data_IF_127432896178
#
_entry.id   IF_127432896178
#
_cell.length_a   1.000
_cell.length_b   1.000
_cell.length_c   1.000
_cell.angle_alpha   90.00
_cell.angle_beta   90.00
_cell.angle_gamma   90.00
#
_symmetry.space_group_name_H-M   'P 1'
#
loop_
_entity.id
_entity.type
_entity.pdbx_description
1 polymer ?
#
# COMPACT_ATOMS: atom_id res chain seq x y z
N UNK A 1 -8.51 -44.97 12.05
CA UNK A 1 -8.67 -44.05 13.07
C UNK A 1 -7.90 -42.69 13.25
N UNK A 2 -6.28 -43.00 12.71
CA UNK A 2 -5.08 -41.95 13.11
C UNK A 2 -5.73 -40.81 12.42
N UNK A 3 -5.81 -41.43 10.92
CA UNK A 3 -6.34 -39.88 9.59
C UNK A 3 -7.79 -38.74 10.16
N UNK A 4 -8.59 -39.75 10.80
CA UNK A 4 -9.46 -39.33 11.09
C UNK A 4 -9.11 -38.33 12.69
N UNK A 5 -8.51 -38.30 13.00
CA UNK A 5 -8.05 -38.01 14.07
C UNK A 5 -7.35 -36.16 13.68
N UNK A 6 -6.22 -36.85 13.07
CA UNK A 6 -5.06 -35.94 12.56
C UNK A 6 -6.19 -34.76 11.48
N UNK A 7 -6.99 -35.36 10.78
CA UNK A 7 -8.38 -34.30 10.08
C UNK A 7 -9.13 -33.49 10.62
N UNK A 8 -9.47 -34.28 12.14
CA UNK A 8 -10.13 -33.19 13.34
C UNK A 8 -9.55 -32.70 13.68
N UNK A 9 -7.88 -32.44 14.16
CA UNK A 9 -7.13 -31.81 14.43
C UNK A 9 -7.04 -30.92 13.43
N UNK A 10 -6.62 -30.66 12.15
CA UNK A 10 -6.89 -29.76 11.55
C UNK A 10 -7.41 -28.84 11.34
N UNK A 11 -8.83 -29.14 10.86
CA UNK A 11 -9.99 -28.55 11.38
C UNK A 11 -10.60 -27.89 12.39
N UNK A 12 -10.52 -28.07 13.74
CA UNK A 12 -9.80 -27.44 14.70
C UNK A 12 -8.92 -26.31 14.91
N UNK A 13 -7.21 -26.56 14.47
CA UNK A 13 -6.98 -25.38 13.88
C UNK A 13 -7.20 -24.47 13.26
N UNK A 14 -7.44 -24.56 12.20
CA UNK A 14 -8.10 -24.07 11.13
C UNK A 14 -9.83 -23.12 11.88
N UNK A 15 -10.67 -23.64 12.56
CA UNK A 15 -11.56 -23.01 13.51
C UNK A 15 -10.77 -22.08 14.34
N UNK A 16 -10.19 -22.28 15.12
CA UNK A 16 -9.31 -21.33 15.65
C UNK A 16 -8.56 -20.33 15.29
N UNK A 17 -7.99 -20.41 14.08
CA UNK A 17 -7.69 -19.31 13.09
C UNK A 17 -8.28 -18.77 12.42
N UNK A 18 -9.69 -19.33 12.50
CA UNK A 18 -10.79 -18.20 12.01
C UNK A 18 -11.18 -17.18 13.35
N UNK A 19 -11.65 -18.09 14.06
CA UNK A 19 -12.19 -16.71 15.24
C UNK A 19 -10.87 -15.74 15.46
N UNK A 20 -9.81 -16.30 15.60
CA UNK A 20 -8.67 -15.31 15.97
C UNK A 20 -8.34 -14.14 14.98
N UNK A 21 -8.09 -14.49 13.36
CA UNK A 21 -8.67 -13.66 12.27
C UNK A 21 -9.83 -12.61 12.24
N UNK A 22 -10.93 -13.17 12.54
CA UNK A 22 -12.31 -12.20 12.70
C UNK A 22 -11.66 -11.50 13.65
N UNK A 23 -11.29 -11.96 14.80
CA UNK A 23 -11.45 -11.24 16.84
C UNK A 23 -10.59 -10.11 15.78
N UNK A 24 -9.04 -10.35 15.15
CA UNK A 24 -8.28 -9.73 15.01
C UNK A 24 -8.79 -8.15 14.18
N UNK A 25 -8.92 -8.59 13.12
CA UNK A 25 -9.74 -7.80 12.00
C UNK A 25 -11.01 -6.90 12.61
N UNK A 26 -11.99 -7.37 13.74
CA UNK A 26 -12.70 -6.69 14.35
C UNK A 26 -12.46 -5.64 15.08
N UNK A 27 -11.35 -6.17 16.02
CA UNK A 27 -10.35 -5.06 17.09
C UNK A 27 -9.91 -4.17 16.26
N UNK A 28 -8.79 -4.48 14.82
CA UNK A 28 -8.37 -3.83 14.35
C UNK A 28 -9.27 -2.57 13.41
N UNK A 29 -10.24 -2.83 13.43
CA UNK A 29 -11.07 -1.73 12.36
C UNK A 29 -12.17 -0.95 13.77
N UNK A 30 -12.33 -1.57 14.54
CA UNK A 30 -13.51 -1.11 15.60
C UNK A 30 -12.05 0.33 16.91
N UNK A 31 -11.22 0.05 16.45
CA UNK A 31 -9.75 0.85 17.13
C UNK A 31 -9.90 1.77 16.07
N UNK A 32 -9.46 1.35 15.27
CA UNK A 32 -9.23 2.65 13.93
C UNK A 32 -10.78 3.15 13.97
N UNK A 33 -11.87 3.03 13.97
CA UNK A 33 -12.91 3.85 14.15
C UNK A 33 -13.33 4.86 15.18
N UNK A 34 -12.34 4.17 16.50
CA UNK A 34 -12.30 4.99 17.39
C UNK A 34 -11.49 6.05 17.70
N UNK A 35 -10.23 6.01 16.98
CA UNK A 35 -9.31 7.23 16.73
C UNK A 35 -10.09 7.86 15.74
N UNK A 36 -10.20 7.49 14.74
CA UNK A 36 -11.46 8.35 13.96
C UNK A 36 -12.25 9.52 14.54
N UNK A 37 -13.06 8.54 15.11
CA UNK A 37 -14.07 9.16 16.00
C UNK A 37 -13.55 10.83 16.84
N UNK A 38 -12.49 10.09 17.87
CA UNK A 38 -12.03 11.03 18.93
C UNK A 38 -11.02 12.01 18.11
N UNK A 39 -10.18 11.73 16.96
CA UNK A 39 -9.52 12.82 16.10
C UNK A 39 -10.66 13.97 15.47
N UNK A 40 -11.45 13.56 15.06
CA UNK A 40 -12.79 14.34 14.44
C UNK A 40 -13.24 15.28 15.64
N UNK A 41 -13.69 14.66 16.58
CA UNK A 41 -13.89 15.52 17.75
C UNK A 41 -12.81 16.70 17.79
N UNK A 42 -11.52 15.79 18.41
CA UNK A 42 -10.61 17.25 18.74
C UNK A 42 -10.01 18.08 18.03
N UNK A 43 -9.84 17.91 16.52
CA UNK A 43 -10.13 18.89 15.62
C UNK A 43 -11.54 19.47 15.16
N UNK A 44 -12.58 19.17 15.42
CA UNK A 44 -13.80 20.19 15.32
C UNK A 44 -14.15 21.25 16.27
N UNK A 45 -13.33 20.61 17.34
CA UNK A 45 -13.34 21.44 19.06
C UNK A 45 -12.25 22.33 19.05
N UNK A 46 -11.34 21.97 18.19
CA UNK A 46 -10.13 22.88 18.67
C UNK A 46 -10.20 23.75 17.27
N UNK A 47 -11.26 23.48 16.09
CA UNK A 47 -11.68 24.69 14.59
C UNK A 47 -12.87 25.44 15.34
N UNK A 48 -13.53 25.13 16.27
CA UNK A 48 -14.49 26.05 17.24
C UNK A 48 -13.85 27.18 17.67
N UNK A 49 -12.53 26.78 18.11
CA UNK A 49 -12.21 27.83 19.14
C UNK A 49 -10.81 28.75 18.36
N UNK A 50 -10.58 29.16 16.84
CA UNK A 50 -9.60 29.68 16.70
C UNK A 50 -10.19 30.64 16.26
N UNK A 51 -9.71 32.10 16.41
CA UNK A 51 -9.97 33.13 15.89
C UNK A 51 -10.74 33.17 14.49
N UNK A 52 -11.18 34.73 14.40
CA UNK A 52 -11.73 34.66 12.57
C UNK A 52 -10.79 34.43 11.63
N UNK A 53 -9.42 35.29 12.08
CA UNK A 53 -7.96 35.31 11.34
C UNK A 53 -7.35 34.28 10.49
N UNK A 54 -7.64 33.25 11.18
CA UNK A 54 -7.28 32.20 11.01
C UNK A 54 -7.95 31.47 9.87
N UNK A 55 -9.27 31.53 9.71
CA UNK A 55 -10.23 31.02 8.85
C UNK A 55 -10.30 32.09 7.32
N UNK A 56 -9.54 33.47 7.45
CA UNK A 56 -9.34 34.41 6.39
C UNK A 56 -8.00 34.13 5.87
N UNK A 57 -6.74 33.00 6.25
CA UNK A 57 -5.78 32.67 5.50
C UNK A 57 -6.00 31.02 5.10
N UNK A 58 -6.87 30.32 5.67
CA UNK A 58 -7.36 28.88 5.68
C UNK A 58 -8.52 28.95 4.99
N UNK A 59 -9.11 28.33 3.86
CA UNK A 59 -10.28 28.60 3.01
C UNK A 59 -10.77 27.33 3.58
N UNK A 60 -12.50 27.41 4.11
CA UNK A 60 -13.74 26.73 5.12
C UNK A 60 -13.14 24.56 3.67
N UNK A 61 -13.35 24.72 2.37
CA UNK A 61 -12.94 23.49 2.22
C UNK A 61 -11.38 23.24 2.30
N UNK A 62 -10.47 23.25 2.67
CA UNK A 62 -9.31 23.27 3.37
C UNK A 62 -8.82 22.35 4.20
N UNK A 63 -9.93 22.83 5.58
CA UNK A 63 -10.55 22.46 6.76
C UNK A 63 -10.92 21.35 6.92
N UNK A 64 -12.81 21.57 6.00
CA UNK A 64 -13.29 19.86 5.82
C UNK A 64 -12.11 19.09 4.81
N UNK A 65 -11.35 18.62 4.14
CA UNK A 65 -10.69 18.01 3.95
C UNK A 65 -9.66 17.60 5.28
N UNK A 66 -8.76 18.27 6.14
CA UNK A 66 -8.51 17.46 7.29
C UNK A 66 -9.29 16.81 8.30
N UNK A 67 -10.32 17.09 8.30
CA UNK A 67 -11.75 16.53 9.26
C UNK A 67 -11.94 15.15 8.94
N UNK A 68 -12.02 14.93 6.96
CA UNK A 68 -12.41 13.81 6.72
C UNK A 68 -10.99 12.88 5.80
N UNK A 69 -11.06 13.67 5.17
CA UNK A 69 -9.44 12.90 3.84
C UNK A 69 -8.46 12.42 4.72
N UNK A 70 -7.72 13.44 5.34
CA UNK A 70 -6.76 13.41 6.17
C UNK A 70 -6.79 11.97 7.22
N UNK A 71 -7.73 12.75 8.14
CA UNK A 71 -8.45 11.44 9.30
C UNK A 71 -8.35 10.14 8.26
N UNK A 72 -9.18 10.23 7.50
CA UNK A 72 -9.45 9.14 6.91
C UNK A 72 -7.36 8.44 6.11
N UNK A 73 -6.89 8.86 5.85
CA UNK A 73 -5.48 8.39 5.83
C UNK A 73 -4.86 8.35 6.49
N UNK A 74 -5.17 8.67 7.64
CA UNK A 74 -4.19 8.04 9.31
C UNK A 74 -4.84 6.62 9.48
N UNK A 75 -6.30 6.43 9.18
CA UNK A 75 -7.13 5.39 9.91
C UNK A 75 -6.42 4.00 9.03
N UNK A 76 -6.59 4.29 7.24
CA UNK A 76 -5.90 3.59 6.90
C UNK A 76 -4.35 3.00 6.98
N UNK A 77 -3.91 3.62 7.42
CA UNK A 77 -2.43 3.78 7.67
C UNK A 77 -1.90 2.73 9.06
N UNK A 78 -2.82 2.88 10.18
CA UNK A 78 -3.05 2.41 11.20
C UNK A 78 -3.74 0.68 11.33
N UNK A 79 -5.04 0.78 10.32
CA UNK A 79 -5.68 -0.28 10.39
C UNK A 79 -5.22 -1.46 9.14
N UNK A 80 -4.17 -0.58 7.87
CA UNK A 80 -4.17 -1.69 6.50
C UNK A 80 -2.45 -1.61 6.84
N UNK A 81 -2.01 -0.66 7.47
CA UNK A 81 -0.36 -0.16 7.20
C UNK A 81 0.06 -0.45 8.41
N UNK A 82 0.22 -0.19 9.44
CA UNK A 82 1.06 -0.17 10.58
C UNK A 82 1.12 -1.98 10.99
N UNK A 83 -0.32 -2.55 11.21
CA UNK A 83 -0.59 -3.71 12.01
C UNK A 83 -0.18 -4.80 11.11
N UNK A 84 -0.30 -4.60 9.32
CA UNK A 84 0.20 -5.40 8.54
C UNK A 84 1.84 -5.15 7.95
N UNK A 85 2.54 -4.03 8.25
CA UNK A 85 3.77 -4.38 8.04
C UNK A 85 4.33 -5.22 9.40
N UNK A 86 3.90 -5.17 10.98
CA UNK A 86 4.15 -5.66 12.28
C UNK A 86 4.30 -7.00 11.77
N UNK A 87 2.57 -7.50 11.28
CA UNK A 87 1.99 -8.69 10.99
C UNK A 87 3.30 -9.35 9.74
N UNK A 88 3.78 -8.82 9.12
CA UNK A 88 4.50 -9.23 7.43
C UNK A 88 6.18 -9.56 8.70
N UNK A 89 6.52 -8.25 9.30
CA UNK A 89 7.66 -8.63 9.77
C UNK A 89 8.20 -9.73 10.90
N UNK A 90 6.77 -10.34 11.43
CA UNK A 90 7.03 -11.24 11.99
C UNK A 90 6.72 -12.26 11.40
N UNK A 91 6.05 -12.62 10.52
CA UNK A 91 5.68 -13.68 9.72
C UNK A 91 7.45 -13.99 9.22
N UNK A 92 8.19 -13.00 8.53
CA UNK A 92 9.26 -12.97 7.77
C UNK A 92 10.09 -13.53 8.92
N UNK A 93 10.43 -12.79 10.14
CA UNK A 93 11.02 -13.57 10.60
C UNK A 93 10.96 -14.80 11.33
N UNK A 94 10.00 -14.96 11.88
CA UNK A 94 9.34 -16.20 12.14
C UNK A 94 9.29 -17.84 11.55
N UNK A 95 8.92 -17.17 10.15
CA UNK A 95 9.07 -18.44 9.48
C UNK A 95 10.71 -18.51 8.43
N UNK A 96 11.40 -17.73 8.63
CA UNK A 96 12.89 -17.74 8.39
C UNK A 96 13.77 -18.07 9.73
N UNK A 97 13.57 -18.06 10.61
CA UNK A 97 14.23 -18.30 11.72
C UNK A 97 13.70 -20.27 11.47
N UNK A 98 12.17 -20.41 11.30
CA UNK A 98 11.76 -21.86 11.25
C UNK A 98 11.90 -22.43 10.87
N UNK A 99 12.48 -21.92 9.13
CA UNK A 99 12.91 -22.75 7.84
C UNK A 99 14.61 -23.01 8.28
N UNK A 100 15.76 -22.29 8.98
CA UNK A 100 16.73 -22.20 9.46
C UNK A 100 16.54 -23.35 10.35
N UNK A 101 15.79 -23.35 11.60
CA UNK A 101 16.15 -24.12 12.04
C UNK A 101 15.72 -25.92 11.93
N UNK A 102 15.00 -25.91 11.15
CA UNK A 102 14.34 -27.05 9.96
C UNK A 102 15.42 -27.70 9.39
N UNK A 103 16.16 -26.91 7.91
CA UNK A 103 17.26 -27.31 7.59
C UNK A 103 17.50 -25.91 7.04
N UNK A 104 19.19 -25.83 7.49
CA UNK A 104 19.63 -24.70 6.86
C UNK A 104 20.05 -24.47 5.35
N UNK A 105 20.09 -25.85 4.80
CA UNK A 105 21.25 -26.09 3.84
C UNK A 105 19.61 -25.82 2.56
N UNK A 106 18.08 -25.85 2.53
CA UNK A 106 17.39 -25.90 2.28
C UNK A 106 16.70 -24.46 2.31
N UNK A 107 17.54 -23.65 3.32
CA UNK A 107 16.43 -22.45 3.50
C UNK A 107 17.35 -21.41 2.75
N UNK A 108 19.08 -22.00 2.53
CA UNK A 108 19.68 -21.05 1.75
C UNK A 108 19.33 -21.32 0.19
N UNK A 109 18.87 -22.41 -0.25
CA UNK A 109 18.85 -23.03 -1.42
C UNK A 109 17.40 -21.80 -1.73
N UNK A 110 16.07 -20.86 -1.17
CA UNK A 110 15.44 -20.54 -1.23
C UNK A 110 16.05 -18.85 -1.33
N UNK A 111 16.86 -18.59 0.00
CA UNK A 111 17.20 -17.04 0.19
C UNK A 111 18.39 -16.89 -0.96
N UNK A 112 18.72 -17.64 -2.05
CA UNK A 112 19.47 -17.43 -2.75
C UNK A 112 18.97 -16.77 -3.97
N UNK A 113 17.43 -16.94 -4.16
CA UNK A 113 16.55 -16.71 -5.38
C UNK A 113 16.47 -14.97 -4.90
N UNK A 114 16.35 -14.32 -3.28
CA UNK A 114 16.22 -13.42 -2.93
C UNK A 114 16.97 -12.07 -3.66
N UNK A 115 18.26 -12.42 -3.58
CA UNK A 115 19.26 -11.15 -4.05
C UNK A 115 18.14 -10.90 -5.49
N UNK A 116 18.45 -11.82 -6.52
CA UNK A 116 17.62 -11.24 -7.88
C UNK A 116 16.50 -11.07 -7.43
N UNK A 117 15.21 -11.45 -6.81
CA UNK A 117 13.95 -10.69 -6.56
C UNK A 117 14.35 -9.48 -6.20
N UNK A 118 15.22 -9.10 -5.03
CA UNK A 118 15.38 -7.75 -4.97
C UNK A 118 15.93 -6.74 -6.03
N UNK A 119 16.77 -7.11 -6.29
CA UNK A 119 17.27 -6.24 -7.86
C UNK A 119 16.31 -6.18 -9.08
N UNK A 120 15.33 -7.10 -9.80
CA UNK A 120 14.36 -6.56 -9.99
C UNK A 120 13.54 -5.98 -9.68
N UNK A 121 13.58 -6.43 -8.79
CA UNK A 121 11.76 -5.44 -8.01
C UNK A 121 12.42 -3.76 -7.74
N UNK A 122 13.82 -4.11 -7.41
CA UNK A 122 14.26 -2.65 -7.86
C UNK A 122 14.09 -2.18 -9.10
N UNK A 123 14.81 -2.65 -10.10
CA UNK A 123 14.73 -2.12 -11.73
C UNK A 123 13.41 -1.96 -12.03
N UNK A 124 11.88 -2.70 -11.51
CA UNK A 124 11.04 -2.02 -11.93
C UNK A 124 10.19 -0.88 -11.61
N UNK A 125 11.09 -1.08 -10.29
CA UNK A 125 10.32 0.50 -9.22
C UNK A 125 11.00 1.97 -10.05
N UNK A 126 12.13 1.78 -10.45
CA UNK A 126 13.04 2.99 -11.09
C UNK A 126 12.11 2.84 -12.18
N UNK A 127 12.00 2.33 -13.17
CA UNK A 127 11.39 2.35 -14.19
C UNK A 127 9.91 2.97 -13.87
N UNK A 128 8.93 2.23 -12.79
CA UNK A 128 7.73 2.72 -12.96
C UNK A 128 7.74 4.11 -12.13
N UNK A 129 8.49 4.62 -11.42
CA UNK A 129 8.59 5.84 -10.94
C UNK A 129 9.04 7.05 -11.82
N UNK A 130 9.79 6.60 -12.84
CA UNK A 130 9.85 7.41 -14.43
C UNK A 130 8.86 7.80 -14.91
N UNK A 131 7.90 6.65 -15.02
CA UNK A 131 6.44 6.67 -15.68
C UNK A 131 5.86 6.96 -15.68
N UNK A 132 5.81 7.21 -14.32
CA UNK A 132 4.73 7.78 -13.64
C UNK A 132 5.22 9.48 -13.69
N UNK A 133 6.24 9.92 -13.20
CA UNK A 133 6.81 11.23 -13.60
C UNK A 133 6.35 11.90 -14.71
N UNK A 134 6.62 11.12 -16.08
CA UNK A 134 6.02 11.40 -16.99
C UNK A 134 4.32 11.77 -17.48
N UNK A 135 3.96 10.75 -16.80
CA UNK A 135 2.16 10.51 -17.28
C UNK A 135 1.83 11.76 -15.71
N UNK A 136 1.95 12.24 -14.73
CA UNK A 136 2.06 13.44 -13.77
C UNK A 136 2.18 14.89 -14.78
N UNK A 137 3.37 14.92 -15.72
CA UNK A 137 3.75 15.88 -16.47
C UNK A 137 2.67 15.56 -17.68
N UNK A 138 2.19 14.68 -18.27
CA UNK A 138 1.05 15.06 -19.33
C UNK A 138 -0.18 15.31 -18.75
N UNK A 139 -0.63 15.03 -17.59
CA UNK A 139 -1.77 15.18 -16.97
C UNK A 139 -2.01 16.25 -16.45
N UNK A 140 -0.90 17.41 -15.87
CA UNK A 140 -0.90 18.87 -15.99
C UNK A 140 -1.45 19.84 -17.46
N UNK A 141 -0.63 18.99 -18.37
CA UNK A 141 -0.99 19.95 -19.75
C UNK A 141 -2.37 19.16 -20.30
N UNK A 142 -3.24 18.31 -19.74
CA UNK A 142 -4.48 17.98 -20.20
C UNK A 142 -4.95 18.80 -18.96
N UNK A 143 -4.98 18.63 -17.74
CA UNK A 143 -5.51 20.08 -17.27
C UNK A 143 -5.39 21.30 -17.18
N UNK A 144 -4.49 21.67 -17.98
CA UNK A 144 -4.30 23.37 -18.22
C UNK A 144 -4.84 23.65 -19.18
N UNK A 145 -5.37 22.14 -20.64
CA UNK A 145 -5.80 22.62 -21.12
C UNK A 145 -7.63 22.64 -21.27
N UNK A 146 -7.63 21.59 -20.23
CA UNK A 146 -9.51 22.03 -19.87
C UNK A 146 -9.77 23.14 -19.19
N UNK A 147 -8.75 23.56 -18.43
CA UNK A 147 -9.21 25.16 -17.52
C UNK A 147 -8.99 25.94 -18.36
N UNK A 148 -8.23 26.27 -19.64
CA UNK A 148 -7.56 27.36 -20.63
C UNK A 148 -9.43 27.10 -21.80
N UNK A 149 -9.77 25.94 -22.10
CA UNK A 149 -10.69 26.14 -22.68
C UNK A 149 -12.68 25.90 -22.11
N UNK A 150 -13.01 25.29 -20.44
CA UNK A 150 -13.31 25.81 -19.96
C UNK A 150 -13.86 27.07 -19.35
N UNK A 151 -12.71 27.98 -19.34
CA UNK A 151 -12.62 29.16 -18.68
C UNK A 151 -13.20 30.02 -19.88
N UNK A 152 -12.46 29.76 -21.38
CA UNK A 152 -12.14 30.56 -22.54
C UNK A 152 -13.75 29.91 -23.69
N UNK A 153 -14.10 29.34 -23.14
CA UNK A 153 -15.71 28.66 -23.87
C UNK A 153 -16.11 29.62 -24.71
N UNK A 154 -16.94 30.59 -24.07
CA UNK A 154 -17.49 31.56 -24.92
C UNK A 154 -16.70 32.32 -26.59
N UNK A 155 -15.28 33.14 -25.93
CA UNK A 155 -15.02 33.25 -26.96
C UNK A 155 -14.21 31.96 -27.90
N UNK A 156 -14.11 30.98 -27.70
CA UNK A 156 -14.11 29.76 -28.67
C UNK A 156 -15.03 29.43 -29.26
N UNK A 157 -16.33 29.72 -29.31
CA UNK A 157 -17.59 29.29 -29.37
C UNK A 157 -17.65 30.74 -30.68
N UNK A 158 -17.54 31.98 -30.19
CA UNK A 158 -17.71 33.10 -31.10
C UNK A 158 -16.97 33.30 -31.93
N UNK A 159 -15.46 32.42 -32.24
CA UNK A 159 -14.93 32.70 -33.04
C UNK A 159 -14.68 31.20 -33.48
N UNK A 160 -15.85 30.21 -33.38
CA UNK A 160 -16.23 28.93 -33.82
C UNK A 160 -14.55 28.57 -34.28
N UNK A 161 -13.82 28.23 -33.10
CA UNK A 161 -12.79 27.43 -32.73
C UNK A 161 -12.65 26.21 -32.17
N UNK A 162 -13.64 25.78 -31.77
CA UNK A 162 -14.24 24.28 -31.16
C UNK A 162 -13.36 23.49 -31.98
N UNK A 163 -13.24 23.00 -32.90
CA UNK A 163 -12.42 22.00 -33.84
C UNK A 163 -10.70 22.09 -33.55
N UNK A 164 -10.23 23.46 -33.40
CA UNK A 164 -9.13 23.47 -33.40
C UNK A 164 -8.63 23.19 -32.10
N UNK A 165 -9.72 23.31 -31.14
CA UNK A 165 -9.06 23.05 -29.83
C UNK A 165 -9.27 22.01 -29.47
N UNK A 166 -10.87 20.83 -30.06
CA UNK A 166 -10.96 19.77 -30.02
C UNK A 166 -9.78 18.90 -30.60
N UNK A 167 -8.86 19.21 -31.48
CA UNK A 167 -7.60 18.59 -32.40
C UNK A 167 -6.43 18.99 -31.35
N UNK A 168 -6.38 19.95 -30.52
CA UNK A 168 -5.63 20.08 -29.77
C UNK A 168 -5.57 19.42 -28.03
N UNK A 169 -6.43 19.24 -27.81
CA UNK A 169 -6.92 18.45 -26.90
C UNK A 169 -6.66 16.88 -26.97
N UNK A 170 -7.49 16.68 -28.15
CA UNK A 170 -6.80 14.85 -28.20
C UNK A 170 -5.68 14.39 -28.44
N UNK A 171 -4.61 15.87 -29.03
CA UNK A 171 -3.05 15.45 -29.36
C UNK A 171 -2.76 15.19 -27.98
N UNK A 172 -3.13 16.33 -27.03
CA UNK A 172 -2.72 16.02 -25.36
C UNK A 172 -3.38 14.65 -24.18
N UNK A 173 -4.33 14.31 -25.15
CA UNK A 173 -5.23 12.88 -24.51
C UNK A 173 -4.26 12.02 -25.15
N UNK A 174 -3.86 11.91 -26.35
CA UNK A 174 -3.10 10.76 -26.90
C UNK A 174 -1.66 10.61 -26.06
N UNK A 175 -0.76 11.84 -26.22
CA UNK A 175 0.45 11.67 -25.18
C UNK A 175 -0.02 11.21 -24.09
N UNK A 176 -0.97 11.78 -23.10
CA UNK A 176 -1.11 11.45 -21.76
C UNK A 176 -1.46 9.37 -21.63
N UNK A 177 -2.59 8.88 -22.63
CA UNK A 177 -2.73 7.40 -22.91
C UNK A 177 -1.21 6.93 -23.07
N UNK A 178 -0.29 7.48 -24.00
CA UNK A 178 1.00 6.85 -23.86
C UNK A 178 1.78 7.06 -22.91
N UNK A 179 1.53 7.79 -22.18
CA UNK A 179 2.26 7.66 -20.57
C UNK A 179 1.65 6.70 -19.94
N UNK A 180 0.49 6.72 -20.00
CA UNK A 180 -0.48 5.63 -19.10
C UNK A 180 0.04 4.14 -19.55
N UNK A 181 0.28 3.74 -20.76
CA UNK A 181 0.20 2.41 -21.67
C UNK A 181 2.07 2.17 -21.07
N UNK A 182 2.63 3.16 -20.84
CA UNK A 182 3.97 2.85 -20.36
C UNK A 182 3.95 2.38 -18.74
N UNK A 183 3.26 2.85 -17.71
CA UNK A 183 2.87 2.40 -16.88
C UNK A 183 2.44 1.09 -16.60
N UNK A 184 1.82 0.81 -17.92
CA UNK A 184 0.48 -0.47 -17.58
C UNK A 184 1.95 -1.88 -18.36
N UNK A 185 2.80 -1.03 -18.95
CA UNK A 185 3.95 -2.48 -19.40
C UNK A 185 4.63 -2.46 -18.28
N UNK A 186 5.01 -1.70 -17.40
CA UNK A 186 5.90 -2.02 -16.17
C UNK A 186 5.25 -3.00 -15.20
N UNK A 187 3.37 -2.88 -14.79
CA UNK A 187 2.69 -3.10 -14.29
C UNK A 187 3.15 -4.87 -14.95
N UNK A 188 2.83 -4.79 -15.83
CA UNK A 188 2.50 -6.49 -16.75
C UNK A 188 4.03 -7.21 -16.77
N UNK A 189 5.14 -6.62 -16.56
CA UNK A 189 6.01 -6.97 -16.73
C UNK A 189 6.56 -7.64 -15.12
N UNK A 190 6.18 -6.84 -14.10
CA UNK A 190 6.38 -6.71 -12.89
C UNK A 190 5.92 -8.51 -12.36
N UNK A 191 4.31 -7.92 -12.68
CA UNK A 191 3.94 -9.30 -11.71
C UNK A 191 4.32 -10.64 -12.16
N UNK A 192 4.25 -10.96 -13.68
CA UNK A 192 5.10 -12.85 -14.14
C UNK A 192 6.52 -12.64 -13.67
N UNK A 193 6.86 -11.88 -13.29
CA UNK A 193 8.16 -11.98 -13.26
C UNK A 193 9.05 -12.22 -11.92
N UNK A 194 7.93 -12.16 -10.89
CA UNK A 194 8.28 -11.68 -9.39
C UNK A 194 7.16 -13.29 -9.98
N UNK A 195 6.34 -13.99 -10.31
CA UNK A 195 5.77 -15.17 -10.13
C UNK A 195 6.95 -16.06 -10.27
N UNK A 196 7.19 -15.73 -11.35
CA UNK A 196 8.62 -16.60 -12.15
C UNK A 196 9.15 -16.96 -11.09
N UNK A 197 10.37 -15.74 -10.65
CA UNK A 197 10.84 -15.91 -9.39
C UNK A 197 10.49 -17.35 -8.94
N UNK A 198 9.76 -16.96 -8.07
CA UNK A 198 8.56 -17.93 -6.87
C UNK A 198 8.48 -19.07 -7.14
N UNK A 199 8.12 -19.43 -8.48
CA UNK A 199 8.19 -20.50 -8.82
C UNK A 199 9.76 -21.41 -9.39
N UNK A 200 10.95 -20.46 -9.75
CA UNK A 200 11.69 -20.95 -9.57
C UNK A 200 12.58 -21.35 -8.55
N UNK A 201 11.93 -20.55 -7.46
CA UNK A 201 12.13 -21.02 -6.22
C UNK A 201 12.10 -22.16 -5.36
N UNK A 202 10.90 -22.17 -5.81
CA UNK A 202 10.00 -23.64 -5.41
C UNK A 202 10.65 -24.73 -6.60
N UNK A 203 11.09 -24.63 -7.52
CA UNK A 203 11.72 -25.85 -8.33
C UNK A 203 12.89 -25.97 -8.02
N UNK A 204 13.84 -24.82 -7.82
CA UNK A 204 15.40 -25.12 -7.43
C UNK A 204 14.89 -25.88 -5.68
N UNK A 205 14.51 -25.46 -5.14
CA UNK A 205 14.06 -26.32 -4.20
C UNK A 205 13.40 -27.67 -4.00
N UNK A 206 12.77 -28.21 -5.42
CA UNK A 206 11.89 -29.25 -5.40
C UNK A 206 13.23 -30.14 -6.10
N UNK A 207 14.32 -29.67 -7.22
CA UNK A 207 15.55 -29.91 -7.78
C UNK A 207 16.46 -30.76 -6.15
N UNK A 208 16.62 -30.01 -5.31
CA UNK A 208 17.66 -29.78 -4.83
C UNK A 208 17.39 -31.04 -3.41
N UNK A 209 16.16 -30.11 -2.88
CA UNK A 209 15.49 -31.09 -1.65
C UNK A 209 14.82 -32.15 -2.20
N UNK A 210 14.45 -32.83 -3.53
CA UNK A 210 14.38 -34.06 -3.51
C UNK A 210 15.38 -35.44 -3.91
N UNK A 211 16.79 -34.40 -4.41
CA UNK A 211 18.04 -35.29 -4.17
C UNK A 211 18.04 -35.84 -2.80
N UNK A 212 17.94 -35.08 -1.46
CA UNK A 212 17.99 -34.99 -0.43
C UNK A 212 17.36 -35.88 0.23
N UNK A 213 16.04 -36.04 -0.21
CA UNK A 213 15.15 -36.86 -0.02
C UNK A 213 15.17 -38.07 -0.42
N UNK A 214 15.51 -38.31 -1.95
CA UNK A 214 16.10 -39.56 -2.31
C UNK A 214 17.48 -40.53 -1.34
N UNK A 215 18.30 -39.28 -1.40
CA UNK A 215 19.26 -39.94 -0.05
C UNK A 215 19.00 -39.96 1.24
N UNK A 216 17.59 -40.34 1.27
CA UNK A 216 17.20 -39.89 3.28
C UNK A 216 17.67 -39.01 4.14
N UNK A 217 18.32 -38.24 3.35
CA UNK A 217 18.92 -37.41 4.40
C UNK A 217 17.57 -35.76 4.90
N UNK A 218 16.53 -36.39 3.99
CA UNK A 218 15.29 -35.05 3.98
C UNK A 218 13.73 -35.91 4.22
N UNK A 219 12.92 -35.40 4.83
CA UNK A 219 11.54 -36.24 4.84
C UNK A 219 10.64 -35.66 3.59
N UNK A 220 9.92 -36.50 2.90
CA UNK A 220 9.25 -36.15 1.96
C UNK A 220 8.29 -34.61 2.46
N UNK A 221 7.65 -35.01 3.78
CA UNK A 221 7.09 -33.94 4.39
C UNK A 221 7.47 -32.75 4.56
N UNK A 222 9.08 -33.09 4.82
CA UNK A 222 9.84 -31.66 5.19
C UNK A 222 9.67 -30.99 4.10
N UNK A 223 10.19 -31.79 2.81
CA UNK A 223 9.91 -30.80 1.35
C UNK A 223 9.14 -29.95 1.04
N UNK A 224 7.67 -30.44 1.22
CA UNK A 224 6.36 -30.32 0.95
C UNK A 224 6.37 -29.01 1.87
N UNK A 225 6.48 -28.96 3.40
CA UNK A 225 6.39 -27.83 3.92
C UNK A 225 7.07 -26.61 3.67
N UNK A 226 8.79 -27.32 3.01
CA UNK A 226 9.42 -26.12 2.57
C UNK A 226 8.87 -25.73 1.39
N UNK A 227 7.99 -25.97 0.42
CA UNK A 227 7.28 -25.30 -0.92
C UNK A 227 6.33 -24.35 -0.60
N UNK A 228 5.60 -24.76 0.80
CA UNK A 228 4.64 -23.90 0.81
C UNK A 228 5.40 -22.92 1.95
N UNK A 229 6.11 -22.93 2.63
CA UNK A 229 6.86 -21.73 3.75
C UNK A 229 7.56 -21.02 2.51
N UNK A 230 8.01 -21.82 1.28
CA UNK A 230 8.75 -20.81 0.59
C UNK A 230 7.86 -19.88 -0.32
N UNK A 231 6.58 -20.02 -0.45
CA UNK A 231 5.57 -19.63 -1.61
C UNK A 231 5.22 -18.57 -0.37
N UNK A 232 4.80 -18.52 0.97
CA UNK A 232 4.84 -17.93 1.89
C UNK A 232 5.82 -16.54 2.15
N UNK A 233 7.07 -16.96 2.08
CA UNK A 233 8.16 -15.81 1.94
C UNK A 233 7.91 -14.74 0.87
N UNK A 234 7.48 -15.19 0.20
CA UNK A 234 7.17 -14.22 -0.77
C UNK A 234 6.37 -13.20 -1.04
N UNK A 235 5.17 -13.38 -0.40
CA UNK A 235 3.74 -12.70 0.06
C UNK A 235 4.83 -11.27 0.32
N UNK A 236 4.82 -11.31 1.40
CA UNK A 236 5.17 -9.82 2.40
C UNK A 236 5.93 -8.92 1.63
N UNK A 237 6.78 -9.43 0.93
CA UNK A 237 7.90 -8.68 -0.05
C UNK A 237 7.39 -8.18 -0.99
N UNK A 238 6.25 -8.07 -1.59
CA UNK A 238 4.94 -8.05 -2.77
C UNK A 238 4.75 -6.58 -1.86
N UNK A 239 3.44 -7.07 -0.67
CA UNK A 239 2.56 -5.83 -0.36
C UNK A 239 3.83 -4.72 0.62
N UNK A 240 4.92 -4.76 1.02
CA UNK A 240 5.93 -3.87 1.41
C UNK A 240 5.75 -2.70 0.48
N UNK A 241 5.69 -2.59 -0.53
CA UNK A 241 5.63 -0.94 -1.22
C UNK A 241 4.56 -0.42 -1.00
N UNK A 242 3.42 -1.12 -1.43
CA UNK A 242 2.01 -0.64 -0.88
C UNK A 242 1.83 0.35 0.30
N UNK A 243 2.45 -0.54 1.39
CA UNK A 243 2.40 -0.01 2.81
C UNK A 243 3.23 0.77 3.16
N UNK A 244 4.50 1.22 2.55
CA UNK A 244 5.27 2.53 2.18
C UNK A 244 4.53 3.86 2.26
N UNK A 245 3.39 3.52 0.52
CA UNK A 245 2.73 4.34 0.32
C UNK A 245 2.02 5.21 1.07
N UNK A 246 1.70 4.40 2.15
CA UNK A 246 0.26 4.01 3.01
C UNK A 246 0.70 5.06 4.44
N UNK A 247 1.82 4.99 4.70
CA UNK A 247 2.61 5.51 5.43
C UNK A 247 3.44 6.92 5.17
N UNK A 248 3.71 7.22 3.93
CA UNK A 248 4.01 8.54 3.48
C UNK A 248 2.74 9.70 3.45
N UNK A 249 1.69 9.23 3.01
CA UNK A 249 0.25 9.47 2.75
C UNK A 249 -0.33 9.75 4.29
N UNK A 250 -0.24 8.47 5.23
CA UNK A 250 -0.67 9.23 6.50
C UNK A 250 0.06 10.57 7.21
N UNK A 251 2.03 10.18 7.43
CA UNK A 251 2.29 11.35 7.81
C UNK A 251 2.55 12.65 7.38
N UNK A 252 1.92 12.84 6.27
CA UNK A 252 1.61 13.78 5.32
C UNK A 252 0.27 14.24 5.85
N UNK A 253 -0.59 13.37 6.19
CA UNK A 253 -1.69 13.88 6.98
C UNK A 253 -1.64 13.89 7.94
N UNK A 254 -0.85 13.73 8.94
CA UNK A 254 -0.93 13.69 9.97
C UNK A 254 0.08 15.32 10.40
N UNK A 255 1.05 15.14 9.79
CA UNK A 255 1.63 16.59 10.04
C UNK A 255 0.70 18.31 9.74
N UNK A 256 -0.49 18.05 8.37
CA UNK A 256 -1.75 19.15 8.59
C UNK A 256 -2.61 18.99 9.51
N UNK A 257 -2.92 17.76 10.22
CA UNK A 257 -3.76 17.31 11.34
C UNK A 257 -3.16 18.36 12.94
N UNK A 258 -2.06 18.33 13.26
CA UNK A 258 -1.37 18.74 14.00
C UNK A 258 -1.55 20.09 13.83
N UNK A 259 -0.86 20.21 12.69
CA UNK A 259 -0.79 21.90 12.74
C UNK A 259 -1.61 22.65 12.49
N UNK A 260 -3.40 22.13 12.75
CA UNK A 260 -4.49 22.58 12.85
C UNK A 260 -4.27 22.34 14.99
N UNK A 261 -4.16 21.52 15.35
CA UNK A 261 -3.95 21.21 16.99
C UNK A 261 -2.96 22.10 17.42
N UNK A 262 -1.85 21.74 17.45
CA UNK A 262 -0.78 22.92 17.68
C UNK A 262 -1.34 24.24 17.54
N UNK A 263 -2.18 24.78 16.58
CA UNK A 263 -2.11 26.27 16.28
C UNK A 263 -3.15 27.20 17.66
N UNK A 264 -1.99 27.83 17.89
CA UNK A 264 -2.09 28.74 19.28
C UNK A 264 -3.73 29.02 18.72
N UNK A 265 -4.42 29.69 20.04
CA UNK A 265 -6.02 30.36 19.86
C UNK A 265 -4.98 32.01 20.58
N UNK A 266 -5.34 32.35 19.66
CA UNK A 266 -4.80 33.72 19.59
C UNK A 266 -5.59 35.05 21.24
N UNK A 267 -7.08 34.48 20.68
CA UNK A 267 -7.85 35.07 21.30
C UNK A 267 -8.25 34.27 22.89
N UNK A 268 -7.66 34.63 23.96
CA UNK A 268 -8.14 33.95 25.14
C UNK A 268 -8.94 34.85 26.35
N UNK A 269 -9.92 33.91 26.71
CA UNK A 269 -11.22 34.94 27.50
C UNK A 269 -10.39 35.38 28.47
N UNK A 270 -11.21 36.90 28.86
CA UNK A 270 -10.40 37.66 30.20
C UNK A 270 -10.22 37.14 31.50
N UNK A 271 -9.14 37.02 32.47
CA UNK A 271 -9.23 36.63 33.60
C UNK A 271 -10.67 36.89 34.57
N UNK A 272 -10.80 37.81 34.03
CA UNK A 272 -12.43 38.26 34.73
C UNK A 272 -13.22 39.12 33.60
N UNK A 273 -14.77 38.86 33.74
CA UNK A 273 -15.38 39.17 32.84
C UNK A 273 -16.28 40.18 33.02
#
# INVERSE_FOLDING_TARGET
HLLLWISLGFLAVRAVHFAATYGETYLIQWVGQRVLFDLRSDLFAKLMRLHPGFYDRNPVGRLMTRVTSDVDAINQFITGGLVGVIADLFTLVGLLGFMLFLSPKLTLVVLLVAPVLLAVTTWVRLGMRSAYREMRLRLARVNAALQENLSGVETIQLFVKEREREEKFDRLNRDLFRAWVEIIRWFALFFPVVGFLGDFAVASLVYYGGGEVVRGAVSLGLLVAFVDYTRQLFQPLQDLSDKFNLFQGAMASAERIFGVLDTEEELKDPEDP
#
